data_IF_236243642081
#
_entry.id   IF_236243642081
#
_cell.length_a   1.000
_cell.length_b   1.000
_cell.length_c   1.000
_cell.angle_alpha   90.00
_cell.angle_beta   90.00
_cell.angle_gamma   90.00
#
_symmetry.space_group_name_H-M   'P 1'
#
loop_
_entity.id
_entity.type
_entity.pdbx_description
1 polymer ?
#
# COMPACT_ATOMS: atom_id res chain seq x y z
N UNK A 1 12.97 23.95 0.22
CA UNK A 1 13.01 23.93 1.76
C UNK A 1 14.01 22.65 1.75
N UNK A 2 14.88 22.30 2.81
CA UNK A 2 15.63 21.03 2.81
C UNK A 2 15.69 20.88 4.17
N UNK A 3 14.61 19.82 4.71
CA UNK A 3 14.82 19.26 6.05
C UNK A 3 16.02 18.22 6.50
N UNK A 4 17.25 19.26 6.57
CA UNK A 4 18.27 18.45 6.77
C UNK A 4 18.63 18.39 8.67
N UNK A 5 18.61 17.56 9.67
CA UNK A 5 19.19 17.71 10.69
C UNK A 5 18.95 16.58 11.19
N UNK A 6 18.57 15.45 11.46
CA UNK A 6 20.12 14.81 12.92
C UNK A 6 20.18 13.30 12.14
N UNK A 7 21.27 12.79 11.63
CA UNK A 7 21.74 11.84 10.99
C UNK A 7 22.53 11.74 12.25
N UNK A 8 22.37 9.94 13.28
CA UNK A 8 23.08 9.64 13.94
C UNK A 8 25.00 9.47 13.22
N UNK A 9 25.07 9.87 14.25
CA UNK A 9 26.68 9.75 13.77
C UNK A 9 27.34 8.27 13.52
N UNK A 10 28.25 8.12 13.01
CA UNK A 10 28.97 6.76 12.59
C UNK A 10 28.75 5.73 13.83
N UNK A 11 28.53 4.04 14.12
CA UNK A 11 28.99 3.24 13.94
C UNK A 11 28.96 2.42 12.99
N UNK A 12 30.33 1.72 13.32
CA UNK A 12 30.60 0.29 12.39
C UNK A 12 29.38 -0.56 12.54
N UNK A 13 28.60 -0.83 11.30
CA UNK A 13 27.63 -1.68 11.44
C UNK A 13 27.54 -2.97 12.15
N UNK A 14 26.46 -3.38 13.17
CA UNK A 14 26.77 -4.29 13.78
C UNK A 14 26.69 -5.94 13.00
N UNK A 15 27.81 -7.17 12.94
CA UNK A 15 28.00 -8.12 12.46
C UNK A 15 27.60 -8.91 12.69
N UNK A 16 26.01 -8.44 13.26
CA UNK A 16 24.65 -9.63 13.15
C UNK A 16 23.56 -8.69 12.60
N UNK A 17 22.72 -9.00 11.63
CA UNK A 17 22.05 -8.56 10.68
C UNK A 17 21.19 -9.17 10.51
N UNK A 18 19.30 -8.82 10.82
CA UNK A 18 19.02 -7.09 11.54
C UNK A 18 19.40 -7.40 12.67
N UNK A 19 19.84 -6.21 13.06
CA UNK A 19 19.54 -6.01 14.32
C UNK A 19 18.85 -6.07 15.39
N UNK A 20 18.65 -6.80 15.96
CA UNK A 20 17.56 -7.10 17.33
C UNK A 20 17.43 -5.89 17.82
N UNK A 21 17.20 -4.59 17.59
CA UNK A 21 16.98 -3.39 18.53
C UNK A 21 16.07 -3.42 19.93
N UNK A 22 16.26 -3.41 21.01
CA UNK A 22 16.24 -3.09 22.04
C UNK A 22 14.87 -1.89 21.58
N UNK A 23 13.67 -2.35 21.80
CA UNK A 23 12.67 -1.21 21.39
C UNK A 23 11.69 -1.51 20.27
N UNK A 24 11.84 -2.18 18.97
CA UNK A 24 11.43 -2.59 18.11
C UNK A 24 9.67 -3.21 18.48
N UNK A 25 8.82 -2.90 17.73
CA UNK A 25 7.44 -3.89 18.08
C UNK A 25 7.45 -4.94 16.95
N UNK A 26 7.21 -5.74 17.98
CA UNK A 26 6.82 -7.21 16.93
C UNK A 26 5.25 -7.31 16.07
N UNK A 27 5.08 -7.88 14.65
CA UNK A 27 3.84 -7.95 14.01
C UNK A 27 2.72 -7.83 14.71
N UNK A 28 2.72 -8.89 15.79
CA UNK A 28 1.46 -9.34 16.78
C UNK A 28 1.41 -7.80 17.40
N UNK A 29 2.34 -7.24 17.74
CA UNK A 29 2.11 -5.66 18.90
C UNK A 29 1.44 -4.64 17.75
N UNK A 30 2.29 -4.39 16.46
CA UNK A 30 1.85 -3.73 15.66
C UNK A 30 -0.08 -3.81 15.41
N UNK A 31 -0.17 -5.43 14.92
CA UNK A 31 -1.78 -5.47 14.88
C UNK A 31 -2.92 -5.64 16.63
N UNK A 32 -2.52 -5.57 17.32
CA UNK A 32 -2.92 -4.90 18.89
C UNK A 32 -3.26 -3.66 18.99
N UNK A 33 -2.12 -3.14 18.72
CA UNK A 33 -2.29 -1.31 18.60
C UNK A 33 -3.48 -0.76 17.20
N UNK A 34 -3.52 -1.58 16.20
CA UNK A 34 -4.57 -1.71 15.07
C UNK A 34 -5.88 -2.05 15.93
N UNK A 35 -6.12 -2.78 16.47
CA UNK A 35 -7.23 -3.29 17.37
C UNK A 35 -7.75 -2.26 17.97
N UNK A 36 -6.54 -1.50 18.47
CA UNK A 36 -7.64 -0.34 19.44
C UNK A 36 -8.14 0.49 19.25
N UNK A 37 -7.94 0.69 17.54
CA UNK A 37 -8.17 1.75 17.15
C UNK A 37 -9.27 1.54 16.31
N UNK A 38 -8.78 0.57 15.39
CA UNK A 38 -9.65 0.28 13.95
C UNK A 38 -10.17 -0.87 14.09
N UNK A 39 -11.00 -1.37 13.06
CA UNK A 39 -12.53 -1.92 12.95
C UNK A 39 -12.23 -3.23 12.15
N UNK A 40 -11.30 -3.48 11.11
CA UNK A 40 -11.16 -4.67 10.21
C UNK A 40 -10.89 -6.16 10.88
N UNK A 41 -10.92 -7.01 9.90
CA UNK A 41 -10.81 -8.32 10.13
C UNK A 41 -9.28 -8.34 10.31
N UNK A 42 -8.67 -8.94 11.30
CA UNK A 42 -7.17 -8.98 11.67
C UNK A 42 -6.49 -10.10 10.87
N UNK A 43 -7.11 -11.15 10.65
CA UNK A 43 -6.81 -11.97 9.88
C UNK A 43 -6.56 -11.78 8.25
N UNK A 44 -7.09 -10.63 8.06
CA UNK A 44 -6.76 -10.03 6.55
C UNK A 44 -4.90 -9.52 6.83
N UNK A 45 -4.43 -9.29 7.89
CA UNK A 45 -3.16 -8.67 8.43
C UNK A 45 -2.43 -9.92 7.95
N UNK A 46 -2.93 -11.04 8.45
CA UNK A 46 -1.59 -12.34 8.28
C UNK A 46 -1.70 -12.63 6.95
N UNK A 47 -2.92 -12.42 6.40
CA UNK A 47 -3.03 -12.81 4.51
C UNK A 47 -1.91 -11.45 3.49
N UNK A 48 -1.75 -10.39 4.21
CA UNK A 48 -1.21 -9.20 3.70
C UNK A 48 0.68 -9.77 3.71
N UNK A 49 0.58 -10.72 5.26
CA UNK A 49 2.57 -10.60 5.75
C UNK A 49 2.56 -12.16 4.66
N UNK A 50 1.57 -12.93 4.38
CA UNK A 50 2.05 -14.02 3.76
C UNK A 50 2.23 -13.93 2.27
N UNK A 51 1.17 -12.25 1.45
CA UNK A 51 1.84 -12.09 0.35
C UNK A 51 2.96 -11.64 0.25
N UNK A 52 3.47 -10.44 1.20
CA UNK A 52 4.92 -10.00 1.37
C UNK A 52 6.01 -10.96 1.32
N UNK A 53 5.58 -12.15 1.87
CA UNK A 53 6.76 -12.99 1.89
C UNK A 53 7.01 -13.83 1.16
N UNK A 54 5.90 -13.54 0.04
CA UNK A 54 6.47 -14.28 -1.19
C UNK A 54 6.90 -13.66 -2.69
N UNK A 55 5.87 -12.24 -2.36
CA UNK A 55 6.31 -11.09 -3.53
C UNK A 55 7.01 -10.34 -3.19
N UNK A 56 7.91 -10.27 -3.74
CA UNK A 56 9.13 -9.74 -3.81
C UNK A 56 9.68 -9.21 -4.83
N UNK A 57 10.91 -8.26 -5.07
CA UNK A 57 11.74 -8.74 -6.78
C UNK A 57 12.54 -9.69 -6.12
N UNK A 58 12.88 -10.75 -7.37
CA UNK A 58 13.63 -11.79 -7.37
C UNK A 58 15.23 -11.30 -7.08
N UNK A 59 15.41 -10.00 -7.28
CA UNK A 59 16.82 -9.42 -6.96
C UNK A 59 17.21 -8.94 -5.58
N UNK A 60 16.40 -9.39 -4.61
CA UNK A 60 16.89 -8.80 -3.00
C UNK A 60 17.03 -9.77 -2.40
N UNK A 61 18.10 -8.93 -1.35
CA UNK A 61 19.70 -10.23 -1.09
C UNK A 61 18.40 -11.39 0.35
N UNK A 62 19.07 -12.74 -0.11
CA UNK A 62 18.05 -13.51 0.88
C UNK A 62 18.08 -13.33 2.52
N UNK A 63 19.36 -12.50 2.89
CA UNK A 63 19.44 -12.28 4.39
C UNK A 63 18.08 -10.81 4.70
N UNK A 64 17.66 -10.07 3.72
CA UNK A 64 16.96 -9.18 4.15
C UNK A 64 15.15 -9.49 3.93
N UNK A 65 14.85 -10.67 3.20
CA UNK A 65 13.36 -11.34 2.82
C UNK A 65 12.51 -11.20 4.15
N UNK A 66 12.59 -11.81 4.92
CA UNK A 66 12.32 -11.26 6.52
C UNK A 66 11.66 -10.84 7.25
N UNK A 67 12.99 -9.66 7.14
CA UNK A 67 12.79 -8.31 7.76
C UNK A 67 11.67 -7.39 7.20
N UNK A 68 12.01 -7.33 5.55
CA UNK A 68 11.27 -6.77 4.39
C UNK A 68 9.75 -7.35 4.54
N UNK A 69 9.45 -8.27 4.73
CA UNK A 69 8.33 -8.81 4.66
C UNK A 69 7.26 -8.40 5.95
N UNK A 70 8.10 -8.12 7.49
CA UNK A 70 7.18 -8.01 8.14
C UNK A 70 7.37 -6.24 8.63
N UNK A 71 8.31 -5.30 7.70
CA UNK A 71 8.27 -4.09 7.26
C UNK A 71 7.22 -3.68 6.42
N UNK A 72 6.92 -4.27 5.54
CA UNK A 72 5.82 -3.56 4.45
C UNK A 72 4.75 -4.24 5.24
N UNK A 73 4.74 -5.00 5.88
CA UNK A 73 3.04 -5.15 6.69
C UNK A 73 2.88 -4.46 7.40
N UNK A 74 3.71 -4.09 8.74
CA UNK A 74 3.72 -2.88 9.47
C UNK A 74 3.07 -1.37 8.84
N UNK A 75 3.91 -1.32 7.98
CA UNK A 75 3.40 -0.20 6.51
C UNK A 75 2.33 -0.08 5.90
N UNK A 76 1.69 -1.58 5.67
CA UNK A 76 0.76 -1.39 5.08
C UNK A 76 -0.73 -1.01 6.28
N UNK A 77 -0.36 -1.45 7.76
CA UNK A 77 -1.27 -1.25 8.64
C UNK A 77 -1.50 0.46 9.03
N UNK A 78 0.01 0.68 8.75
CA UNK A 78 -0.25 2.27 8.86
C UNK A 78 -1.15 3.06 7.52
N UNK A 79 -0.76 2.43 6.40
CA UNK A 79 -1.78 2.77 5.06
C UNK A 79 -2.66 2.41 5.19
N UNK A 80 -3.65 1.42 5.97
CA UNK A 80 -4.91 0.81 6.71
C UNK A 80 -5.85 1.73 7.25
N UNK A 81 -4.63 2.33 7.60
CA UNK A 81 -5.20 3.73 9.25
C UNK A 81 -5.72 4.57 8.31
N UNK A 82 -5.13 4.97 7.84
CA UNK A 82 -5.37 6.36 6.38
C UNK A 82 -6.70 5.57 5.54
N UNK A 83 -6.74 4.58 4.95
CA UNK A 83 -7.85 3.75 4.65
C UNK A 83 -9.31 3.97 5.14
N UNK A 84 -9.29 3.63 6.13
CA UNK A 84 -10.28 3.17 7.42
C UNK A 84 -10.93 4.58 7.62
N UNK A 85 -9.81 6.00 7.39
CA UNK A 85 -10.76 7.67 7.41
C UNK A 85 -11.17 8.14 6.35
N UNK A 86 -10.64 7.10 5.10
CA UNK A 86 -11.03 7.39 3.78
C UNK A 86 -12.10 7.33 3.43
N UNK A 87 -12.36 6.08 3.72
CA UNK A 87 -13.53 4.99 2.68
C UNK A 87 -14.26 4.47 3.79
N UNK A 88 -14.42 4.22 4.75
CA UNK A 88 -15.40 3.50 5.80
C UNK A 88 -16.43 4.11 6.04
N UNK A 89 -17.53 4.18 5.69
CA UNK A 89 -18.62 5.62 6.45
C UNK A 89 -18.71 5.62 7.45
N UNK A 90 -18.31 4.63 8.50
CA UNK A 90 -18.47 5.10 9.96
C UNK A 90 -17.30 5.56 10.45
N UNK A 91 -16.62 5.49 10.31
CA UNK A 91 -14.73 5.98 11.08
C UNK A 91 -14.50 7.00 10.13
N UNK A 92 -14.90 7.50 8.82
CA UNK A 92 -14.42 8.38 7.75
C UNK A 92 -13.81 9.84 8.30
N UNK A 93 -13.09 10.49 8.46
CA UNK A 93 -12.73 11.48 8.93
C UNK A 93 -12.09 12.47 8.60
N UNK A 94 -11.99 13.31 7.82
CA UNK A 94 -10.94 14.30 6.78
C UNK A 94 -10.23 14.65 7.09
N UNK A 95 -10.48 15.37 8.90
CA UNK A 95 -9.37 16.17 9.79
C UNK A 95 -8.61 15.23 10.19
N UNK A 96 -8.74 13.95 10.53
CA UNK A 96 -8.07 12.94 11.60
C UNK A 96 -7.09 12.05 10.01
N UNK A 97 -7.76 11.83 9.04
CA UNK A 97 -6.81 11.21 7.53
C UNK A 97 -5.84 12.62 7.33
N UNK A 98 -6.19 13.93 7.08
CA UNK A 98 -4.85 14.92 6.89
C UNK A 98 -4.09 14.94 8.09
N UNK A 99 -4.00 14.65 9.84
CA UNK A 99 -3.53 14.55 10.59
C UNK A 99 -2.52 13.26 10.63
N UNK A 100 -3.17 12.24 10.44
CA UNK A 100 -2.80 11.13 10.22
C UNK A 100 -1.51 11.21 9.02
N UNK A 101 -2.50 11.59 7.62
CA UNK A 101 -1.13 11.63 6.78
C UNK A 101 0.06 12.77 6.43
N UNK A 102 0.01 13.71 8.02
CA UNK A 102 1.07 14.78 8.02
C UNK A 102 1.97 13.98 8.81
N UNK A 103 1.91 12.53 9.46
CA UNK A 103 3.15 12.20 10.50
C UNK A 103 3.95 12.25 10.18
N UNK A 104 4.47 11.41 8.71
CA UNK A 104 5.87 11.02 8.06
C UNK A 104 6.49 12.55 7.96
N UNK A 105 6.26 13.35 7.92
CA UNK A 105 6.80 14.50 7.98
C UNK A 105 6.68 15.39 9.40
N UNK A 106 6.37 14.90 10.20
CA UNK A 106 6.51 16.08 11.04
C UNK A 106 7.85 15.37 12.44
N UNK A 107 8.09 16.57 13.11
CA UNK A 107 8.94 16.02 13.95
C UNK A 107 7.91 15.39 15.12
N UNK A 108 8.90 14.45 16.01
CA UNK A 108 8.08 13.31 16.89
C UNK A 108 8.03 14.15 18.38
N UNK A 109 8.84 15.32 18.39
CA UNK A 109 9.15 16.05 19.82
C UNK A 109 7.90 17.64 19.43
N UNK A 110 7.10 17.49 18.76
CA UNK A 110 6.29 18.74 17.73
C UNK A 110 4.91 18.75 18.36
N UNK A 111 4.18 17.48 18.91
CA UNK A 111 2.79 17.40 19.21
C UNK A 111 2.16 16.12 19.93
N UNK A 112 2.09 16.29 21.01
CA UNK A 112 1.08 15.65 22.22
C UNK A 112 -0.16 15.34 21.44
N UNK A 113 -0.10 13.92 20.45
CA UNK A 113 -1.41 14.04 20.07
C UNK A 113 -2.55 13.57 21.14
N UNK A 114 -3.47 14.65 20.27
CA UNK A 114 -4.97 14.75 20.56
C UNK A 114 -6.11 14.06 20.50
N UNK A 115 -5.55 12.55 19.72
CA UNK A 115 -6.06 11.69 19.17
C UNK A 115 -5.62 10.47 20.09
N UNK A 116 -6.16 9.33 20.62
CA UNK A 116 -5.91 7.74 20.32
C UNK A 116 -5.19 7.14 18.98
N UNK A 117 -5.93 7.57 18.19
CA UNK A 117 -5.72 7.01 16.61
C UNK A 117 -4.81 7.92 16.11
N UNK A 118 -4.01 8.89 15.93
CA UNK A 118 -2.93 9.34 15.82
C UNK A 118 -1.69 9.01 16.64
N UNK A 119 -1.45 8.30 17.99
CA UNK A 119 -0.82 8.32 18.23
C UNK A 119 -0.62 6.87 18.15
N UNK A 120 -1.51 6.04 17.95
CA UNK A 120 -1.56 4.65 17.38
C UNK A 120 -0.51 4.39 15.98
N UNK A 121 -1.27 5.59 15.23
CA UNK A 121 -0.58 6.01 13.70
C UNK A 121 0.81 6.29 13.65
N UNK A 122 1.35 7.14 14.53
CA UNK A 122 2.35 7.66 14.97
C UNK A 122 3.58 6.57 15.17
N UNK A 123 3.14 5.56 16.33
CA UNK A 123 4.05 4.64 17.21
C UNK A 123 3.87 3.46 16.12
N UNK A 124 3.09 3.05 15.20
CA UNK A 124 3.79 2.30 14.03
C UNK A 124 4.25 2.62 13.01
N UNK A 125 4.37 4.17 12.47
CA UNK A 125 4.73 4.88 11.82
C UNK A 125 6.60 5.13 12.07
N UNK A 126 6.84 4.89 13.14
CA UNK A 126 8.03 5.41 13.89
C UNK A 126 8.76 3.69 13.71
N UNK A 127 8.00 2.93 14.54
CA UNK A 127 8.77 1.35 14.23
C UNK A 127 9.19 1.40 12.79
N UNK A 128 7.94 1.88 11.85
CA UNK A 128 8.02 1.01 10.64
C UNK A 128 9.89 1.84 9.73
N UNK A 129 9.63 3.05 10.12
CA UNK A 129 10.94 4.40 10.26
C UNK A 129 12.20 3.55 10.58
N UNK A 130 11.96 3.33 11.57
CA UNK A 130 13.24 2.84 12.29
C UNK A 130 13.62 1.57 11.90
N UNK A 131 13.06 0.53 11.22
CA UNK A 131 13.75 -0.27 10.30
C UNK A 131 13.82 0.27 9.01
N UNK A 132 13.38 1.06 8.18
CA UNK A 132 13.76 1.02 6.76
C UNK A 132 14.80 1.80 6.68
N UNK A 133 14.99 2.99 7.59
CA UNK A 133 16.02 3.86 7.87
C UNK A 133 17.55 2.71 8.17
N UNK A 134 17.17 1.78 8.49
CA UNK A 134 18.83 0.68 8.71
C UNK A 134 18.74 -0.41 7.45
N UNK A 135 18.38 -0.16 6.15
CA UNK A 135 18.51 -0.89 4.79
C UNK A 135 19.75 -0.16 4.46
N UNK A 136 20.50 -1.38 3.49
CA UNK A 136 21.55 -1.05 3.11
C UNK A 136 22.10 0.37 2.29
N UNK A 137 20.72 0.60 1.23
CA UNK A 137 20.57 1.53 0.47
C UNK A 137 19.73 2.74 0.71
N UNK A 138 18.78 2.28 2.06
CA UNK A 138 18.12 3.22 2.29
C UNK A 138 18.42 5.16 1.77
N UNK A 139 19.35 5.55 2.27
CA UNK A 139 19.94 6.73 1.72
C UNK A 139 20.06 6.97 0.19
N UNK A 140 19.99 6.13 -0.77
CA UNK A 140 19.76 6.07 -2.28
C UNK A 140 18.35 6.73 -2.68
N UNK A 141 17.84 5.46 -2.04
CA UNK A 141 16.65 5.56 -2.54
C UNK A 141 15.17 6.65 -1.38
N UNK A 142 15.48 6.70 -0.37
CA UNK A 142 15.17 7.62 0.49
C UNK A 142 14.22 9.41 0.13
N UNK A 143 14.43 9.61 -0.88
CA UNK A 143 13.64 10.71 -1.22
C UNK A 143 12.29 10.02 -2.48
N UNK A 144 12.71 8.65 -2.99
CA UNK A 144 12.00 7.81 -3.89
C UNK A 144 10.89 7.51 -2.98
N UNK A 145 11.44 6.62 -1.92
CA UNK A 145 10.46 6.55 -1.14
C UNK A 145 9.45 7.49 -0.59
N UNK A 146 10.05 9.20 0.21
CA UNK A 146 8.89 9.55 0.64
C UNK A 146 8.06 10.17 -0.20
N UNK A 147 8.66 10.21 -1.85
CA UNK A 147 7.58 10.85 -3.04
C UNK A 147 6.70 9.76 -3.06
N UNK A 148 6.65 8.44 -3.29
CA UNK A 148 5.99 7.25 -3.29
C UNK A 148 4.91 7.07 -2.18
N UNK A 149 5.07 7.34 -0.77
CA UNK A 149 4.22 7.29 0.40
C UNK A 149 3.63 8.84 0.37
N UNK A 150 4.02 10.01 -0.22
CA UNK A 150 3.18 10.79 -0.57
C UNK A 150 1.86 10.85 -1.50
N UNK A 151 2.55 10.15 -2.02
CA UNK A 151 1.46 9.33 -3.75
C UNK A 151 0.42 8.64 -3.00
N UNK A 152 0.77 7.54 -1.87
CA UNK A 152 -0.16 6.66 -1.39
C UNK A 152 -1.10 7.74 -0.52
N UNK A 153 -0.68 8.35 0.34
CA UNK A 153 -1.33 9.34 1.14
C UNK A 153 -2.67 10.29 0.63
N UNK A 154 -1.81 10.61 -0.78
CA UNK A 154 -2.55 11.56 -1.48
C UNK A 154 -3.92 10.67 -2.46
N UNK A 155 -3.71 9.64 -2.31
CA UNK A 155 -4.78 8.47 -3.05
C UNK A 155 -6.04 8.09 -1.51
N UNK A 156 -5.53 8.28 -0.55
CA UNK A 156 -6.43 8.34 0.66
C UNK A 156 -7.50 9.96 0.46
N UNK A 157 -6.69 10.88 0.42
CA UNK A 157 -6.85 12.00 0.69
C UNK A 157 -8.01 12.45 -1.02
N UNK A 158 -8.06 11.84 -1.90
CA UNK A 158 -8.79 11.56 -2.95
C UNK A 158 -10.03 10.81 -2.71
N UNK A 159 -9.58 9.78 -2.15
CA UNK A 159 -10.82 8.67 -1.76
C UNK A 159 -11.86 9.37 -0.78
N UNK A 160 -11.07 10.21 0.32
CA UNK A 160 -12.21 10.80 1.38
C UNK A 160 -12.78 11.79 0.66
N UNK A 161 -12.46 12.47 -0.67
CA UNK A 161 -13.24 13.58 -0.81
C UNK A 161 -14.27 13.28 -2.00
N UNK A 162 -13.69 12.08 -2.76
CA UNK A 162 -14.90 11.56 -3.44
C UNK A 162 -15.99 10.83 -3.05
N UNK A 163 -15.74 10.64 -1.66
CA UNK A 163 -16.67 10.30 -0.84
C UNK A 163 -17.59 10.98 -0.35
N UNK A 164 -17.40 12.54 -0.63
CA UNK A 164 -17.76 13.30 0.69
C UNK A 164 -18.01 14.60 0.12
N UNK A 165 -17.54 14.53 -1.07
CA UNK A 165 -17.69 16.05 -2.02
C UNK A 165 -18.05 15.82 -3.18
N UNK A 166 -17.82 14.71 -4.20
CA UNK A 166 -18.52 14.38 -4.67
C UNK A 166 -17.70 14.41 -6.10
N UNK A 167 -16.20 14.64 -6.04
CA UNK A 167 -15.12 14.90 -6.97
C UNK A 167 -15.35 13.93 -8.09
N UNK A 168 -15.26 12.72 -7.91
CA UNK A 168 -14.99 11.50 -8.75
C UNK A 168 -15.25 11.55 -10.20
N UNK A 169 -14.17 11.02 -10.53
CA UNK A 169 -13.83 11.24 -11.81
C UNK A 169 -13.18 10.25 -12.49
N UNK A 170 -13.58 9.56 -13.96
CA UNK A 170 -12.57 8.25 -14.30
C UNK A 170 -11.36 8.85 -14.78
N UNK A 171 -10.74 9.85 -15.07
CA UNK A 171 -9.39 10.07 -15.33
C UNK A 171 -8.30 10.08 -13.82
N UNK A 172 -9.10 10.80 -13.13
CA UNK A 172 -8.34 10.43 -11.74
C UNK A 172 -8.51 9.47 -10.61
N UNK A 173 -10.02 9.21 -10.66
CA UNK A 173 -10.03 7.99 -10.02
C UNK A 173 -9.25 6.60 -10.84
N UNK A 174 -8.85 6.73 -11.97
CA UNK A 174 -7.95 5.49 -12.56
C UNK A 174 -6.42 5.93 -12.31
N UNK A 175 -6.25 6.91 -12.01
CA UNK A 175 -4.59 7.75 -11.84
C UNK A 175 -4.61 7.15 -9.84
N UNK A 176 -5.35 7.82 -9.13
CA UNK A 176 -5.21 7.82 -7.71
C UNK A 176 -5.69 6.45 -7.17
N UNK A 177 -6.54 5.85 -7.47
CA UNK A 177 -7.14 4.82 -6.85
C UNK A 177 -5.88 3.47 -6.78
N UNK A 178 -4.75 3.59 -7.73
CA UNK A 178 -4.13 2.29 -7.19
C UNK A 178 -2.98 2.33 -6.71
N UNK A 179 -2.38 3.72 -6.18
CA UNK A 179 -1.63 3.87 -4.96
C UNK A 179 -1.92 3.53 -3.65
N UNK A 180 -3.23 3.37 -3.19
CA UNK A 180 -3.60 2.95 -2.08
C UNK A 180 -3.54 1.35 -1.90
N UNK A 181 -2.49 0.92 -2.81
CA UNK A 181 -1.80 -0.22 -2.78
C UNK A 181 -0.31 -0.37 -2.18
N UNK A 182 0.23 0.57 -2.35
CA UNK A 182 1.46 0.65 -1.26
C UNK A 182 2.50 0.05 -2.10
N UNK A 183 2.13 -0.43 -3.36
CA UNK A 183 3.22 -1.19 -4.22
C UNK A 183 4.29 -0.32 -4.80
N UNK A 184 4.25 0.78 -4.78
CA UNK A 184 5.28 1.66 -5.56
C UNK A 184 6.85 1.97 -4.19
N UNK A 185 6.01 2.02 -3.40
CA UNK A 185 6.93 1.91 -1.84
C UNK A 185 6.84 0.77 -1.12
N UNK A 186 6.15 -0.51 -2.00
CA UNK A 186 7.10 -1.97 -1.51
C UNK A 186 8.08 -2.01 -2.34
N UNK A 187 8.24 -1.78 -3.63
CA UNK A 187 9.46 -1.88 -4.98
C UNK A 187 10.35 -1.20 -4.12
N UNK A 188 10.18 -0.06 -3.97
CA UNK A 188 11.69 0.91 -3.16
C UNK A 188 12.23 0.30 -1.78
N UNK A 189 11.45 -0.37 -1.00
CA UNK A 189 11.86 -1.19 -0.03
C UNK A 189 13.15 -2.23 -0.80
N UNK A 190 12.31 -3.53 -1.72
CA UNK A 190 12.91 -4.03 -2.08
C UNK A 190 14.43 -3.63 -2.89
N UNK A 191 13.98 -2.49 -3.64
CA UNK A 191 15.67 -2.08 -4.07
C UNK A 191 16.54 -1.51 -3.26
N UNK A 192 15.89 -1.48 -1.97
CA UNK A 192 16.86 -0.67 -0.82
C UNK A 192 17.83 -1.28 -0.04
N UNK A 193 17.22 -3.16 -0.98
CA UNK A 193 17.83 -4.39 -0.02
C UNK A 193 18.63 -4.93 -1.20
N UNK A 194 18.47 -4.69 -2.70
CA UNK A 194 19.22 -5.34 -3.92
C UNK A 194 20.59 -4.27 -3.76
N UNK A 195 21.53 -4.92 -3.16
CA UNK A 195 22.98 -4.47 -3.57
C UNK A 195 23.41 -4.67 -4.66
N UNK A 196 23.32 -5.23 -5.48
CA UNK A 196 23.46 -5.18 -7.41
C UNK A 196 23.04 -3.92 -8.27
N UNK A 197 22.02 -3.88 -8.11
CA UNK A 197 21.02 -2.57 -8.51
C UNK A 197 21.50 -1.17 -8.77
N UNK A 198 21.39 -1.06 -10.48
CA UNK A 198 21.87 0.32 -10.46
C UNK A 198 20.84 1.61 -10.53
N UNK A 199 21.27 2.48 -9.90
CA UNK A 199 20.19 3.77 -10.17
C UNK A 199 19.72 4.36 -10.95
N UNK A 200 20.79 4.15 -12.02
CA UNK A 200 19.94 4.66 -13.60
C UNK A 200 19.24 4.16 -14.42
N UNK A 201 19.11 2.34 -14.17
CA UNK A 201 17.96 1.69 -14.23
C UNK A 201 16.59 1.98 -13.57
N UNK A 202 16.66 2.86 -12.06
CA UNK A 202 15.63 3.34 -11.77
C UNK A 202 14.10 3.56 -12.67
N UNK A 203 14.20 4.66 -13.87
CA UNK A 203 13.03 4.62 -14.72
C UNK A 203 12.49 4.04 -14.96
N UNK A 204 12.69 2.61 -15.32
CA UNK A 204 12.52 1.43 -15.95
C UNK A 204 12.14 0.32 -14.89
N UNK A 205 12.71 -0.06 -13.85
CA UNK A 205 12.03 -0.19 -12.68
C UNK A 205 10.76 -0.15 -11.98
N UNK A 206 10.50 1.43 -12.29
CA UNK A 206 9.15 2.38 -11.74
C UNK A 206 8.56 2.18 -12.80
N UNK A 207 8.39 1.67 -14.44
CA UNK A 207 7.44 1.35 -15.30
C UNK A 207 7.09 0.10 -14.91
N UNK A 208 7.47 -1.24 -14.36
CA UNK A 208 7.48 -2.27 -13.86
C UNK A 208 6.45 -2.15 -12.22
N UNK A 209 7.22 -1.14 -11.62
CA UNK A 209 6.20 -0.80 -10.33
C UNK A 209 5.10 0.34 -10.41
N UNK A 210 4.98 0.44 -11.43
CA UNK A 210 3.26 1.58 -11.80
C UNK A 210 1.96 0.21 -12.46
N UNK A 211 3.08 -0.53 -13.29
CA UNK A 211 2.22 -1.52 -13.72
C UNK A 211 1.28 -2.61 -12.59
N UNK A 212 2.29 -2.99 -11.74
CA UNK A 212 2.01 -4.10 -10.81
C UNK A 212 1.26 -3.30 -9.98
N UNK A 213 1.45 -2.21 -9.34
CA UNK A 213 0.43 -1.49 -8.65
C UNK A 213 -0.94 -1.65 -9.07
N UNK A 214 -1.11 -1.07 -10.21
CA UNK A 214 -2.46 -1.31 -11.37
C UNK A 214 -2.79 -3.38 -11.09
N UNK A 215 -1.99 -3.70 -11.23
CA UNK A 215 -2.96 -5.19 -11.02
C UNK A 215 -2.77 -5.87 -9.56
N UNK A 216 -2.44 -5.14 -8.75
CA UNK A 216 -2.52 -4.95 -7.23
C UNK A 216 -3.48 -4.69 -6.99
N UNK A 217 -3.81 -3.22 -7.25
CA UNK A 217 -5.45 -2.88 -7.36
C UNK A 217 -6.59 -3.73 -7.55
N UNK A 218 -6.49 -4.01 -8.71
CA UNK A 218 -7.41 -4.84 -9.72
C UNK A 218 -7.76 -5.79 -8.81
N UNK A 219 -6.73 -6.58 -8.00
CA UNK A 219 -6.87 -8.09 -7.43
C UNK A 219 -7.35 -7.27 -6.24
N UNK A 220 -7.17 -6.41 -5.44
CA UNK A 220 -7.66 -5.58 -4.36
C UNK A 220 -9.42 -5.35 -4.71
N UNK A 221 -9.63 -4.56 -5.35
CA UNK A 221 -10.57 -4.03 -5.74
C UNK A 221 -12.03 -5.28 -6.04
N UNK A 222 -11.41 -6.63 -6.58
CA UNK A 222 -12.10 -7.64 -6.79
C UNK A 222 -12.24 -8.39 -5.54
N UNK A 223 -11.98 -7.95 -4.47
CA UNK A 223 -12.08 -8.74 -2.96
C UNK A 223 -12.99 -7.84 -2.20
N UNK A 224 -12.67 -6.38 -2.45
CA UNK A 224 -13.29 -5.51 -1.45
C UNK A 224 -14.13 -4.25 -2.09
N UNK A 225 -15.37 -4.76 -3.15
CA UNK A 225 -16.05 -4.24 -3.93
C UNK A 225 -17.30 -4.77 -2.98
N UNK A 226 -17.62 -5.90 -2.98
CA UNK A 226 -18.81 -6.30 -1.79
C UNK A 226 -19.23 -5.59 -1.29
N UNK A 227 -18.25 -5.22 -0.26
CA UNK A 227 -18.11 -4.79 1.04
C UNK A 227 -18.34 -3.11 1.29
N UNK A 228 -17.46 -2.47 0.00
CA UNK A 228 -17.74 -1.18 -0.53
C UNK A 228 -19.32 -0.99 -0.88
N UNK A 229 -19.40 -1.76 -1.56
CA UNK A 229 -20.76 -1.41 -2.18
C UNK A 229 -21.66 -1.71 -0.96
N UNK A 230 -21.95 -2.03 0.34
CA UNK A 230 -22.58 -1.87 1.33
C UNK A 230 -22.06 -0.59 2.48
N UNK A 231 -20.75 0.28 2.16
CA UNK A 231 -20.56 1.22 2.78
C UNK A 231 -20.91 2.24 2.25
N UNK A 232 -20.88 2.31 0.64
CA UNK A 232 -21.12 3.25 -0.08
C UNK A 232 -19.84 3.82 -0.29
N UNK A 233 -18.92 3.46 -0.87
CA UNK A 233 -18.03 3.57 -1.27
C UNK A 233 -17.73 3.71 -3.16
N UNK A 234 -17.59 5.36 -3.31
CA UNK A 234 -18.04 5.72 -4.64
C UNK A 234 -16.84 5.93 -5.39
N UNK A 235 -15.31 5.83 -4.55
CA UNK A 235 -14.18 5.57 -5.24
C UNK A 235 -13.75 4.37 -5.35
N UNK A 236 -14.04 3.49 -5.01
CA UNK A 236 -13.64 2.40 -5.58
C UNK A 236 -14.30 1.89 -7.58
N UNK A 237 -13.35 1.66 -8.21
CA UNK A 237 -13.40 2.05 -9.81
C UNK A 237 -14.80 1.20 -9.96
N UNK A 238 -14.66 -0.04 -9.95
CA UNK A 238 -16.28 -0.52 -10.12
C UNK A 238 -17.59 0.05 -9.72
N UNK A 239 -17.86 0.73 -8.76
CA UNK A 239 -18.79 0.77 -8.08
C UNK A 239 -18.86 2.17 -9.54
N UNK A 240 -17.59 3.18 -9.32
CA UNK A 240 -17.91 4.18 -10.08
C UNK A 240 -18.28 3.99 -11.77
N UNK A 241 -17.52 2.75 -12.06
CA UNK A 241 -18.24 2.50 -13.46
C UNK A 241 -19.51 1.91 -13.24
N UNK A 242 -19.92 1.25 -12.53
CA UNK A 242 -21.29 0.85 -12.43
C UNK A 242 -22.30 1.95 -12.05
N UNK A 243 -22.10 3.02 -11.54
CA UNK A 243 -22.94 4.48 -11.53
C UNK A 243 -22.89 4.98 -12.81
N UNK A 244 -21.84 5.18 -13.45
CA UNK A 244 -21.39 5.91 -14.60
C UNK A 244 -22.22 5.30 -16.00
N UNK A 245 -22.42 4.04 -16.34
CA UNK A 245 -23.01 3.08 -16.96
C UNK A 245 -24.46 2.65 -16.44
N UNK A 246 -24.93 3.84 -15.64
CA UNK A 246 -26.33 3.50 -15.04
C UNK A 246 -26.86 1.59 -14.82
N UNK A 247 -25.66 1.30 -14.23
CA UNK A 247 -26.14 -0.31 -14.28
C UNK A 247 -26.52 -0.52 -12.47
N UNK A 248 -26.37 0.79 -11.56
CA UNK A 248 -27.14 1.13 -10.69
C UNK A 248 -26.75 2.44 -9.83
N UNK A 249 -27.86 2.58 -9.45
CA UNK A 249 -28.29 4.15 -8.87
C UNK A 249 -27.53 4.90 -7.42
N UNK A 250 -27.21 5.54 -7.26
CA UNK A 250 -27.13 6.12 -5.64
C UNK A 250 -27.49 5.30 -4.34
N UNK A 251 -29.19 5.83 -4.65
CA UNK A 251 -29.79 4.97 -3.67
C UNK A 251 -29.86 3.74 -3.31
N UNK A 252 -29.24 2.52 -4.39
CA UNK A 252 -28.96 0.80 -4.36
C UNK A 252 -27.82 0.58 -3.57
N UNK A 253 -26.58 1.95 -3.69
CA UNK A 253 -25.75 1.45 -2.34
C UNK A 253 -26.30 1.66 -0.86
N UNK A 254 -25.78 0.31 -0.15
CA UNK A 254 -26.07 -0.27 1.05
C UNK A 254 -26.64 -1.26 0.72
N UNK A 255 -27.41 -1.63 -0.05
CA UNK A 255 -27.98 -2.93 -0.63
C UNK A 255 -27.03 -4.50 -0.56
N UNK A 256 -27.36 -4.98 -0.29
CA UNK A 256 -26.28 -6.53 -0.51
C UNK A 256 -26.69 -6.98 -2.05
N UNK A 257 -28.06 -6.34 -2.31
CA UNK A 257 -28.89 -6.94 -3.76
C UNK A 257 -27.95 -6.64 -5.14
N UNK A 258 -27.32 -5.76 -4.41
CA UNK A 258 -26.63 -4.67 -5.87
C UNK A 258 -25.11 -5.62 -5.90
N UNK A 259 -24.79 -6.06 -4.95
CA UNK A 259 -23.39 -6.50 -5.64
C UNK A 259 -23.22 -7.46 -6.99
N UNK A 260 -23.94 -8.62 -7.05
CA UNK A 260 -24.59 -9.22 -8.33
C UNK A 260 -24.36 -8.73 -9.62
N UNK A 261 -25.27 -6.96 -9.46
CA UNK A 261 -24.55 -6.22 -10.66
C UNK A 261 -23.35 -5.92 -10.80
N UNK A 262 -22.64 -5.82 -10.24
CA UNK A 262 -21.27 -5.08 -10.60
C UNK A 262 -20.59 -6.57 -10.75
N UNK A 263 -20.95 -7.87 -10.68
CA UNK A 263 -20.37 -8.91 -11.13
C UNK A 263 -19.83 -8.97 -12.58
N UNK A 264 -20.69 -8.21 -13.23
CA UNK A 264 -20.45 -8.55 -14.71
C UNK A 264 -19.38 -7.32 -15.51
N UNK A 265 -19.15 -6.34 -14.74
CA UNK A 265 -17.85 -5.57 -14.70
C UNK A 265 -16.59 -6.26 -14.39
N UNK A 266 -16.74 -7.26 -13.52
CA UNK A 266 -15.46 -8.04 -13.19
C UNK A 266 -14.33 -8.14 -14.41
N UNK A 267 -14.60 -8.77 -15.48
CA UNK A 267 -14.04 -9.13 -16.42
C UNK A 267 -13.62 -7.86 -17.48
N UNK A 268 -14.09 -6.57 -17.25
CA UNK A 268 -13.39 -5.87 -17.54
C UNK A 268 -12.23 -5.46 -16.82
N UNK A 269 -11.73 -5.45 -15.64
CA UNK A 269 -10.91 -5.17 -14.87
C UNK A 269 -9.82 -6.47 -14.82
N UNK A 270 -10.12 -7.63 -14.42
CA UNK A 270 -9.62 -8.84 -14.83
C UNK A 270 -8.75 -8.80 -16.24
N UNK A 271 -9.55 -8.43 -17.17
CA UNK A 271 -8.74 -8.48 -18.70
C UNK A 271 -7.77 -7.15 -18.49
N UNK A 272 -7.73 -6.05 -17.96
CA UNK A 272 -6.93 -5.08 -17.63
C UNK A 272 -5.74 -5.77 -16.88
N UNK A 273 -6.17 -6.03 -15.62
CA UNK A 273 -5.05 -6.50 -15.00
C UNK A 273 -4.00 -7.53 -15.87
N UNK A 274 -4.63 -8.55 -16.69
CA UNK A 274 -3.63 -9.62 -17.36
C UNK A 274 -3.14 -8.47 -18.60
N UNK A 275 -3.08 -7.54 -19.23
CA UNK A 275 -2.81 -6.83 -19.78
C UNK A 275 -1.49 -5.85 -19.15
N UNK A 276 -1.49 -5.54 -17.98
CA UNK A 276 -0.36 -5.25 -17.14
C UNK A 276 0.20 -6.28 -16.98
N UNK A 277 0.04 -7.41 -16.51
CA UNK A 277 0.93 -8.28 -16.49
C UNK A 277 1.91 -8.56 -17.29
N UNK A 278 1.52 -8.47 -18.92
CA UNK A 278 2.05 -8.56 -19.87
C UNK A 278 2.96 -8.06 -20.13
N UNK A 279 2.75 -6.31 -20.07
CA UNK A 279 3.64 -5.43 -20.64
C UNK A 279 4.70 -5.62 -18.74
N UNK A 280 4.50 -6.04 -17.73
CA UNK A 280 5.63 -6.50 -16.97
C UNK A 280 6.76 -7.19 -17.42
N UNK A 281 6.11 -8.40 -17.91
CA UNK A 281 6.88 -9.25 -18.54
C UNK A 281 7.44 -9.15 -19.61
N UNK A 282 7.54 -7.59 -20.37
CA UNK A 282 7.93 -7.58 -21.26
C UNK A 282 9.01 -6.05 -20.72
N UNK A 283 9.02 -5.36 -19.65
CA UNK A 283 9.51 -4.07 -19.17
C UNK A 283 11.03 -5.04 -18.27
N UNK A 284 10.16 -6.28 -17.53
CA UNK A 284 11.13 -6.93 -16.63
C UNK A 284 12.73 -7.46 -17.33
N UNK A 285 12.66 -7.23 -18.74
CA UNK A 285 13.69 -7.77 -19.95
C UNK A 285 14.87 -6.68 -20.04
N UNK A 286 14.02 -5.82 -19.53
CA UNK A 286 14.89 -4.34 -19.97
C UNK A 286 15.79 -4.40 -18.96
N UNK A 287 15.81 -4.49 -18.02
CA UNK A 287 16.34 -4.26 -16.76
C UNK A 287 18.06 -5.25 -16.50
N UNK A 288 19.58 -4.72 -16.66
CA UNK A 288 20.13 -5.18 -16.76
C UNK A 288 21.18 -5.53 -15.52
N UNK A 289 20.99 -4.75 -14.97
CA UNK A 289 21.70 -4.37 -13.90
C UNK A 289 21.43 -5.45 -12.25
N UNK A 290 20.23 -6.13 -12.22
CA UNK A 290 19.69 -7.44 -11.64
C UNK A 290 18.41 -8.00 -12.54
N UNK A 291 18.28 -9.76 -12.01
CA UNK A 291 17.38 -10.42 -12.48
C UNK A 291 16.00 -9.87 -11.92
N UNK A 292 15.29 -8.98 -12.74
CA UNK A 292 13.72 -9.28 -12.44
C UNK A 292 12.66 -10.26 -12.86
N UNK A 293 13.48 -11.07 -13.66
CA UNK A 293 12.28 -12.21 -14.63
C UNK A 293 11.63 -12.83 -13.59
N UNK A 294 10.52 -13.40 -14.17
CA UNK A 294 9.66 -13.95 -13.38
C UNK A 294 9.01 -12.95 -11.90
N UNK A 295 8.89 -11.80 -12.01
CA UNK A 295 8.26 -11.43 -11.20
C UNK A 295 6.86 -11.08 -11.93
N UNK A 296 6.66 -10.71 -12.91
CA UNK A 296 5.15 -11.32 -13.47
C UNK A 296 4.42 -12.48 -13.31
N UNK A 297 4.93 -13.36 -13.19
CA UNK A 297 4.44 -14.79 -12.74
C UNK A 297 3.57 -14.73 -11.20
N UNK A 298 4.85 -14.23 -10.11
CA UNK A 298 4.16 -13.57 -8.99
C UNK A 298 2.88 -12.79 -8.96
N UNK A 299 2.90 -11.95 -10.26
CA UNK A 299 1.39 -10.89 -10.56
C UNK A 299 0.46 -11.69 -10.61
N UNK A 300 0.97 -12.99 -11.64
CA UNK A 300 -0.20 -13.80 -11.56
C UNK A 300 -0.86 -14.68 -10.93
N UNK A 301 -0.51 -14.82 -10.07
CA UNK A 301 0.00 -16.54 -8.60
C UNK A 301 -1.25 -15.18 -8.17
N UNK A 302 -0.83 -14.11 -7.68
CA UNK A 302 -1.43 -12.47 -6.88
C UNK A 302 -2.93 -12.08 -7.16
N UNK A 303 -3.49 -12.52 -8.47
CA UNK A 303 -4.84 -12.28 -8.99
C UNK A 303 -5.55 -13.34 -8.26
N UNK A 304 -4.76 -14.62 -8.65
CA UNK A 304 -5.25 -16.44 -8.10
C UNK A 304 -5.44 -16.10 -6.90
N UNK A 305 -5.06 -15.47 -5.54
CA UNK A 305 -4.65 -15.60 -4.45
C UNK A 305 -6.16 -14.69 -3.68
N UNK A 306 -6.10 -13.71 -4.60
CA UNK A 306 -7.06 -12.52 -4.31
C UNK A 306 -8.55 -13.10 -4.30
N UNK A 307 -8.91 -13.56 -5.53
CA UNK A 307 -9.73 -14.20 -5.18
C UNK A 307 -10.46 -15.38 -4.11
N UNK A 308 -9.35 -15.84 -4.06
CA UNK A 308 -9.41 -16.81 -2.48
C UNK A 308 -9.67 -16.40 -1.01
N UNK A 309 -9.48 -14.64 -1.08
CA UNK A 309 -9.49 -14.02 -0.19
C UNK A 309 -10.84 -13.29 0.53
N UNK A 310 -11.70 -13.36 -0.37
CA UNK A 310 -12.77 -12.89 -0.35
C UNK A 310 -13.88 -12.53 1.11
N UNK A 311 -13.34 -13.74 1.66
CA UNK A 311 -14.17 -14.33 2.93
C UNK A 311 -13.32 -13.05 4.48
N UNK A 312 -12.29 -13.03 3.58
CA UNK A 312 -11.24 -12.46 4.89
C UNK A 312 -11.61 -11.21 5.33
N UNK A 313 -12.13 -9.89 4.36
CA UNK A 313 -12.27 -9.00 4.75
C UNK A 313 -13.88 -8.16 5.06
#
# INVERSE_FOLDING_TARGET
MSVVGTILDGKKGPETFPPESLGRLELSEVIDLYKSVGRRNIDYFAWIHDVYSWITLPCVAFDWKRALSEDKTKLTVFDILADDLADNRTTRSYSLLQDLADIPWQESARTAETSEYLAVGRRIWEDSLSSVSCYPRFKEFERVFYFDLRQVLSSMMYSSLANTDGIENPIETSFYSSYGCLVEVAIDMDLMCSPAFDMKELGLVRTVACLAQKVAHVGNMMTTYPSEVLEGDVSSPIISLALRKGLIRHNELGDASTVPKLSKLEWVFKSRAHSYIRKVADCEKEIRSVNLRGFSDFLTELIGKFEGSRSLR
#
